data_IF_964137311107
#
_entry.id   IF_964137311107
#
_cell.length_a   1.000
_cell.length_b   1.000
_cell.length_c   1.000
_cell.angle_alpha   90.00
_cell.angle_beta   90.00
_cell.angle_gamma   90.00
#
_symmetry.space_group_name_H-M   'P 1'
#
loop_
_entity.id
_entity.type
_entity.pdbx_description
1 polymer ?
#
# COMPACT_ATOMS: atom_id res chain seq x y z
N UNK A 1 -8.53 19.80 3.12
CA UNK A 1 -6.96 19.81 4.08
C UNK A 1 -6.76 18.73 4.85
N UNK A 2 -8.04 18.47 5.65
CA UNK A 2 -8.05 17.55 6.58
C UNK A 2 -7.53 15.69 6.13
N UNK A 3 -8.33 15.54 5.26
CA UNK A 3 -8.57 14.01 4.53
C UNK A 3 -6.81 14.14 3.98
N UNK A 4 -6.32 14.85 3.24
CA UNK A 4 -5.09 14.94 2.53
C UNK A 4 -4.22 14.84 3.54
N UNK A 5 -4.30 15.10 4.86
CA UNK A 5 -3.77 15.14 6.05
C UNK A 5 -3.40 13.32 6.33
N UNK A 6 -4.72 13.90 6.64
CA UNK A 6 -4.72 11.98 7.08
C UNK A 6 -4.42 10.79 5.95
N UNK A 7 -4.40 11.18 5.13
CA UNK A 7 -4.20 10.10 3.86
C UNK A 7 -2.48 10.26 3.70
N UNK A 8 -1.59 11.48 4.02
CA UNK A 8 -0.25 11.45 4.21
C UNK A 8 0.13 11.12 5.14
N UNK A 9 -0.40 10.84 5.64
CA UNK A 9 0.14 10.25 7.74
C UNK A 9 0.03 8.84 7.61
N UNK A 10 -1.12 8.47 7.04
CA UNK A 10 -1.66 7.06 6.55
C UNK A 10 -0.30 6.34 6.02
N UNK A 11 0.22 7.04 4.99
CA UNK A 11 1.08 6.69 3.57
C UNK A 11 2.56 6.57 4.63
N UNK A 12 2.89 7.63 5.21
CA UNK A 12 3.87 7.85 6.40
C UNK A 12 3.97 6.92 6.47
N UNK A 13 3.16 6.03 7.35
CA UNK A 13 3.05 4.95 8.96
C UNK A 13 3.15 4.03 7.50
N UNK A 14 2.49 3.44 6.31
CA UNK A 14 2.56 2.83 5.77
C UNK A 14 3.85 2.03 5.58
N UNK A 15 4.86 3.18 4.59
CA UNK A 15 6.06 3.22 4.29
C UNK A 15 6.89 2.50 5.59
N UNK A 16 6.73 2.89 6.77
CA UNK A 16 7.45 3.02 7.62
C UNK A 16 7.55 1.78 8.33
N UNK A 17 6.14 0.93 8.24
CA UNK A 17 5.51 -0.83 8.63
C UNK A 17 6.84 -1.52 7.32
N UNK A 18 6.59 -1.33 5.88
CA UNK A 18 7.15 -2.37 5.15
C UNK A 18 8.53 -1.96 5.66
N UNK A 19 9.42 -1.83 5.89
CA UNK A 19 11.00 -2.77 6.11
C UNK A 19 10.69 -3.59 7.37
N UNK A 20 9.85 -3.40 8.42
CA UNK A 20 9.42 -4.66 9.57
C UNK A 20 8.89 -5.72 8.82
N UNK A 21 8.31 -5.77 7.86
CA UNK A 21 7.23 -6.35 7.29
C UNK A 21 8.52 -7.74 6.89
N UNK A 22 9.47 -7.83 6.40
CA UNK A 22 10.46 -8.47 6.21
C UNK A 22 10.80 -9.28 7.39
N UNK A 23 10.69 -8.73 8.28
CA UNK A 23 11.25 -9.67 9.58
C UNK A 23 9.57 -10.32 10.39
N UNK A 24 9.00 -8.95 10.85
CA UNK A 24 7.62 -9.53 11.64
C UNK A 24 6.51 -9.43 10.81
N UNK A 25 6.50 -9.97 9.63
CA UNK A 25 5.74 -10.38 8.71
C UNK A 25 4.67 -8.58 8.93
N UNK A 26 3.33 -9.04 8.42
CA UNK A 26 2.24 -8.13 8.72
C UNK A 26 1.04 -8.21 9.76
N UNK A 27 1.66 -7.83 10.87
CA UNK A 27 1.51 -7.93 12.12
C UNK A 27 1.38 -6.22 12.98
N UNK A 28 0.71 -6.35 14.07
CA UNK A 28 0.23 -5.80 14.90
C UNK A 28 2.45 -5.44 15.53
N UNK A 29 2.79 -5.99 15.45
CA UNK A 29 4.40 -5.45 16.02
C UNK A 29 5.11 -4.90 14.86
N UNK A 30 5.18 -5.19 13.47
CA UNK A 30 5.52 -4.03 12.26
C UNK A 30 5.01 -3.02 11.98
N UNK A 31 3.65 -2.91 12.57
CA UNK A 31 3.12 -1.31 12.33
C UNK A 31 3.39 -1.11 13.74
N UNK A 32 3.63 -1.44 14.96
CA UNK A 32 3.93 -0.39 16.02
C UNK A 32 5.48 -0.10 15.83
N UNK A 33 6.34 -1.28 15.05
CA UNK A 33 7.73 -0.62 14.77
C UNK A 33 7.75 0.47 14.09
N UNK A 34 6.58 0.75 12.73
CA UNK A 34 6.70 1.59 12.35
C UNK A 34 6.59 2.69 12.48
N UNK A 35 5.60 3.02 13.08
CA UNK A 35 4.95 3.70 14.14
C UNK A 35 6.19 4.79 15.30
N UNK A 36 6.64 3.92 15.93
CA UNK A 36 8.04 3.92 16.39
C UNK A 36 9.23 4.86 15.61
N UNK A 37 9.55 4.60 14.44
CA UNK A 37 10.10 5.12 13.82
C UNK A 37 9.67 6.27 13.32
N UNK A 38 8.45 6.94 13.56
CA UNK A 38 7.90 7.91 12.95
C UNK A 38 8.20 8.95 14.16
N UNK A 39 8.65 8.74 15.51
CA UNK A 39 9.22 9.29 17.06
C UNK A 39 8.18 10.37 16.94
N UNK A 40 6.54 10.06 16.94
CA UNK A 40 5.62 11.11 16.97
C UNK A 40 5.37 12.07 15.88
N UNK A 41 5.93 11.94 15.11
CA UNK A 41 5.47 12.89 13.81
C UNK A 41 4.05 12.52 13.00
N UNK A 42 3.35 11.23 13.65
CA UNK A 42 2.21 10.70 13.36
C UNK A 42 1.60 10.53 14.57
N UNK A 43 -0.02 10.77 13.60
CA UNK A 43 -1.20 10.37 14.87
C UNK A 43 -0.60 8.65 15.07
N UNK A 44 -1.38 8.09 16.24
CA UNK A 44 -1.45 6.66 16.64
C UNK A 44 -1.90 5.97 15.52
N UNK A 45 -1.29 4.45 15.52
CA UNK A 45 -1.89 3.83 14.43
C UNK A 45 -3.19 3.57 14.96
N UNK A 46 -3.74 3.45 15.83
CA UNK A 46 -5.11 3.16 16.13
C UNK A 46 -6.20 3.96 15.47
N UNK A 47 -5.63 5.30 15.54
CA UNK A 47 -6.62 6.55 14.31
C UNK A 47 -5.93 6.92 13.45
N UNK A 48 -5.27 6.10 12.77
CA UNK A 48 -5.23 5.96 11.22
C UNK A 48 -5.47 4.95 10.41
N UNK A 49 -5.64 3.60 11.49
CA UNK A 49 -5.73 2.49 10.90
C UNK A 49 -7.24 1.82 11.93
N UNK A 50 -8.52 2.61 12.01
CA UNK A 50 -9.04 1.83 13.12
C UNK A 50 -9.67 0.45 12.89
N UNK A 51 -9.38 0.30 11.44
CA UNK A 51 -9.98 -1.42 10.74
C UNK A 51 -8.74 -2.33 11.05
N UNK A 52 -7.35 -2.06 11.83
CA UNK A 52 -6.54 -2.37 11.70
C UNK A 52 -5.52 -3.19 10.79
N UNK A 53 -4.91 -4.49 11.00
CA UNK A 53 -4.32 -5.32 9.36
C UNK A 53 -4.83 -5.08 8.00
N UNK A 54 -5.88 -5.42 8.58
CA UNK A 54 -6.63 -5.33 7.05
C UNK A 54 -6.85 -4.11 6.24
N UNK A 55 -6.76 -3.11 7.32
CA UNK A 55 -7.43 -1.58 6.82
C UNK A 55 -5.67 -1.04 6.38
N UNK A 56 -4.86 -1.61 6.79
CA UNK A 56 -2.99 -1.49 6.05
C UNK A 56 -3.42 -2.12 4.28
N UNK A 57 -3.51 -3.20 5.01
CA UNK A 57 -3.20 -4.01 3.54
C UNK A 57 -4.31 -3.34 2.65
N UNK A 58 -5.30 -2.85 2.47
CA UNK A 58 -6.41 -2.14 1.69
C UNK A 58 -5.43 -0.86 1.44
N UNK A 59 -4.81 -0.32 2.27
CA UNK A 59 -4.59 1.28 1.82
C UNK A 59 -3.45 1.21 1.25
N UNK A 60 -2.31 -0.12 1.11
CA UNK A 60 -0.80 -0.70 0.56
C UNK A 60 -1.78 -0.85 -1.00
N UNK A 61 -2.70 -0.80 -1.60
CA UNK A 61 -3.00 -1.45 -2.75
C UNK A 61 -3.46 0.20 -3.34
N UNK A 62 -4.35 0.95 -2.43
CA UNK A 62 -4.61 2.15 -2.84
C UNK A 62 -3.45 3.52 -3.03
N UNK A 63 -2.53 3.07 -2.27
CA UNK A 63 -1.48 3.62 -2.30
C UNK A 63 -0.43 3.41 -3.66
N UNK A 64 -0.66 2.14 -4.44
CA UNK A 64 -0.01 1.74 -5.12
C UNK A 64 -0.74 2.38 -6.41
N UNK A 65 -2.34 2.23 -6.59
CA UNK A 65 -2.78 2.48 -7.45
C UNK A 65 -2.18 4.28 -7.22
N UNK A 66 -2.35 4.73 -6.51
CA UNK A 66 -2.45 6.22 -6.55
C UNK A 66 -0.76 6.66 -7.17
N UNK A 67 0.22 5.86 -7.05
CA UNK A 67 1.47 5.83 -7.13
C UNK A 67 1.44 6.02 -9.00
N UNK A 68 0.82 4.68 -9.15
CA UNK A 68 0.40 4.35 -10.73
C UNK A 68 0.18 5.34 -11.61
N UNK A 69 -1.34 5.96 -11.12
CA UNK A 69 -2.04 7.38 -11.87
C UNK A 69 -0.59 8.27 -12.00
N UNK A 70 -0.37 8.52 -10.91
CA UNK A 70 0.77 9.63 -11.15
C UNK A 70 1.82 9.52 -12.15
N UNK A 71 2.54 8.10 -12.42
CA UNK A 71 3.34 8.10 -13.34
C UNK A 71 2.64 8.27 -14.56
N UNK A 72 1.50 7.79 -14.83
CA UNK A 72 0.94 7.82 -15.86
C UNK A 72 0.34 9.36 -16.46
N UNK A 73 0.18 9.96 -15.23
CA UNK A 73 -0.33 11.58 -15.69
C UNK A 73 0.83 12.06 -16.18
N UNK A 74 2.58 11.76 -16.14
CA UNK A 74 3.45 12.16 -16.96
C UNK A 74 3.68 11.83 -18.47
N UNK A 75 2.93 10.97 -18.77
CA UNK A 75 2.96 10.29 -20.01
C UNK A 75 2.26 10.99 -21.29
N UNK A 76 2.24 11.02 -22.20
CA UNK A 76 1.34 11.75 -23.42
C UNK A 76 0.48 10.49 -24.02
N UNK A 77 -0.62 9.94 -23.16
CA UNK A 77 -1.33 9.11 -23.27
C UNK A 77 -1.67 8.58 -24.47
N UNK A 78 -2.41 10.29 -25.13
CA UNK A 78 -3.12 10.33 -25.65
C UNK A 78 -2.80 10.33 -27.17
N UNK A 79 -1.07 9.89 -27.73
CA UNK A 79 -0.60 10.31 -28.55
C UNK A 79 -0.13 8.34 -28.78
N UNK A 80 -0.47 7.66 -27.77
CA UNK A 80 -0.25 6.27 -27.88
C UNK A 80 -1.00 5.31 -28.15
N UNK A 81 -0.80 4.32 -29.12
CA UNK A 81 -1.51 3.56 -29.40
C UNK A 81 -2.10 2.52 -28.37
N UNK A 82 -3.60 1.83 -28.41
CA UNK A 82 -3.79 1.18 -27.16
C UNK A 82 -3.25 0.00 -26.64
N UNK A 83 -2.33 -0.86 -27.50
CA UNK A 83 -1.45 -1.63 -26.78
C UNK A 83 -0.39 -1.18 -26.42
N UNK A 84 0.28 -0.06 -26.73
CA UNK A 84 1.43 0.83 -25.85
C UNK A 84 0.66 1.15 -24.74
N UNK A 85 -0.62 1.56 -24.59
CA UNK A 85 -0.85 2.12 -23.19
C UNK A 85 -0.96 1.15 -22.21
N UNK A 86 -1.23 -0.18 -23.06
CA UNK A 86 -1.62 -1.17 -21.80
C UNK A 86 -0.09 -2.08 -21.42
N UNK A 87 0.74 -1.83 -22.25
CA UNK A 87 2.11 -2.20 -21.92
C UNK A 87 2.73 -1.47 -21.11
N UNK A 88 2.46 -0.36 -21.20
CA UNK A 88 3.54 0.84 -20.24
C UNK A 88 2.78 1.09 -18.43
N UNK A 89 0.86 0.25 -18.87
CA UNK A 89 0.53 0.43 -17.37
C UNK A 89 0.98 -0.35 -16.48
N UNK A 90 1.13 -1.67 -17.59
CA UNK A 90 1.81 -2.90 -16.65
C UNK A 90 2.91 -2.61 -16.14
N UNK A 91 3.66 -2.06 -17.23
CA UNK A 91 5.60 -2.04 -16.96
C UNK A 91 5.34 -1.02 -15.71
N UNK A 92 4.67 0.14 -16.15
CA UNK A 92 4.92 0.90 -14.73
C UNK A 92 4.69 -0.20 -13.32
N UNK A 93 3.00 -0.63 -13.12
CA UNK A 93 2.64 -1.33 -12.21
C UNK A 93 4.07 -2.20 -11.46
N UNK A 94 4.75 -3.38 -12.17
CA UNK A 94 5.94 -4.02 -12.17
C UNK A 94 6.99 -3.14 -11.43
N UNK A 95 7.06 -1.95 -12.30
CA UNK A 95 7.94 -1.05 -11.57
C UNK A 95 7.75 -0.41 -10.09
N UNK A 96 6.72 0.12 -10.11
CA UNK A 96 6.50 0.67 -8.68
C UNK A 96 6.03 -0.40 -7.53
N UNK A 97 6.26 -2.19 -7.83
CA UNK A 97 5.83 -3.48 -7.36
C UNK A 97 6.98 -3.49 -6.72
N UNK A 98 8.39 -3.24 -7.27
CA UNK A 98 9.30 -4.17 -7.36
C UNK A 98 9.84 -3.53 -5.69
N UNK A 99 10.45 -2.21 -5.83
CA UNK A 99 10.76 -2.60 -4.52
C UNK A 99 9.97 -3.05 -3.17
N UNK A 100 8.64 -3.09 -3.07
CA UNK A 100 8.11 -3.75 -2.16
C UNK A 100 7.67 -5.24 -2.58
N UNK A 101 8.51 -6.12 -3.03
CA UNK A 101 8.28 -7.42 -3.79
C UNK A 101 8.13 -8.33 -2.20
N UNK A 102 8.61 -8.27 -1.37
CA UNK A 102 8.69 -9.09 -0.17
C UNK A 102 7.37 -8.98 1.23
N UNK A 103 7.13 -7.45 1.26
CA UNK A 103 6.05 -7.00 1.68
C UNK A 103 4.69 -7.49 1.05
N UNK A 104 5.03 -7.58 -0.31
CA UNK A 104 3.51 -8.04 -1.30
C UNK A 104 3.37 -9.51 -0.99
N UNK A 105 4.43 -10.35 -1.65
CA UNK A 105 4.34 -11.07 -1.05
C UNK A 105 4.21 -12.07 0.47
N UNK A 106 4.54 -11.15 1.47
CA UNK A 106 3.85 -11.53 2.64
C UNK A 106 2.60 -11.32 2.91
N UNK A 107 2.07 -10.21 2.07
CA UNK A 107 0.89 -9.61 2.33
C UNK A 107 -0.48 -10.98 1.56
N UNK A 108 0.33 -10.85 0.43
CA UNK A 108 -0.12 -12.38 0.02
C UNK A 108 -0.57 -13.26 1.25
N UNK A 109 0.44 -13.79 1.66
CA UNK A 109 0.47 -14.80 2.47
C UNK A 109 -0.91 -14.59 3.55
N UNK A 110 -0.82 -12.85 4.27
CA UNK A 110 -1.50 -12.71 5.32
C UNK A 110 -3.17 -12.88 4.36
N UNK A 111 -3.18 -12.58 3.14
CA UNK A 111 -5.04 -12.54 2.94
C UNK A 111 -5.25 -13.52 2.81
N UNK A 112 -4.34 -14.62 2.53
CA UNK A 112 -4.39 -16.13 2.30
C UNK A 112 -5.18 -17.11 3.36
N UNK A 113 -4.81 -16.16 4.74
CA UNK A 113 -5.20 -17.04 5.80
C UNK A 113 -7.04 -17.14 6.23
N UNK A 114 -7.48 -17.92 6.75
CA UNK A 114 -8.80 -17.52 6.72
C UNK A 114 -8.93 -16.45 8.26
N UNK A 115 -10.22 -15.87 7.14
CA UNK A 115 -10.69 -14.53 8.26
C UNK A 115 -9.86 -13.19 7.99
N UNK A 116 -8.79 -13.40 6.92
CA UNK A 116 -8.16 -12.24 7.06
C UNK A 116 -8.14 -11.39 5.15
N UNK A 117 -9.62 -12.22 4.57
CA UNK A 117 -9.54 -11.49 3.33
C UNK A 117 -10.07 -10.53 3.89
N UNK A 118 -10.23 -9.26 2.40
CA UNK A 118 -10.57 -7.62 2.27
C UNK A 118 -11.89 -8.19 2.24
N UNK A 119 -12.75 -7.57 2.26
CA UNK A 119 -14.52 -7.38 2.03
C UNK A 119 -14.52 -7.78 0.81
N UNK A 120 -14.18 -6.45 -0.11
CA UNK A 120 -14.39 -6.63 -1.54
C UNK A 120 -14.02 -7.66 -2.24
N UNK A 121 -13.23 -8.17 -1.73
CA UNK A 121 -12.78 -9.38 -2.48
C UNK A 121 -12.89 -10.86 -2.38
N UNK A 122 -14.33 -10.91 -1.07
CA UNK A 122 -15.00 -11.94 -0.92
C UNK A 122 -16.45 -12.51 -1.29
N UNK A 123 -15.49 -12.41 -2.78
CA UNK A 123 -16.72 -12.66 -3.80
C UNK A 123 -17.23 -13.80 -3.61
N UNK A 124 -16.66 -14.86 -3.45
CA UNK A 124 -16.35 -16.12 -4.11
C UNK A 124 -17.70 -16.74 -2.84
#
# INVERSE_FOLDING_TARGET
MRQQKFTEDRDRLLLAMLPHVLFDGWSKKALTAGQNDLDGDAPDAQLLYPGGLKEVAKNFGEYMDRQMLAELAELDLEKMPVREKIATGIQIRLQLLAPHREPLRRLLTFLALPGNQITGMQIT
#
